data_IF_313225885432
#
_entry.id   IF_313225885432
#
_cell.length_a   1.000
_cell.length_b   1.000
_cell.length_c   1.000
_cell.angle_alpha   90.00
_cell.angle_beta   90.00
_cell.angle_gamma   90.00
#
_symmetry.space_group_name_H-M   'P 1'
#
loop_
_entity.id
_entity.type
_entity.pdbx_description
1 polymer ?
#
# COMPACT_ATOMS: atom_id res chain seq x y z
N UNK A 1 2.37 -16.50 8.15
CA UNK A 1 1.43 -14.98 7.65
C UNK A 1 2.32 -14.33 7.52
N UNK A 2 2.93 -13.45 6.92
CA UNK A 2 4.17 -12.07 6.40
C UNK A 2 3.73 -10.95 8.02
N UNK A 3 4.83 -10.10 8.74
CA UNK A 3 4.39 -9.76 9.31
C UNK A 3 4.91 -8.34 8.45
N UNK A 4 3.56 -7.49 8.08
CA UNK A 4 3.96 -6.06 7.27
C UNK A 4 4.30 -5.47 8.03
N UNK A 5 4.59 -5.61 9.74
CA UNK A 5 5.57 -4.24 10.24
C UNK A 5 6.87 -4.57 10.01
N UNK A 6 7.48 -5.38 9.60
CA UNK A 6 8.80 -5.94 9.32
C UNK A 6 9.18 -6.11 7.19
N UNK A 7 8.03 -5.89 7.14
CA UNK A 7 8.67 -5.48 5.38
C UNK A 7 8.95 -4.26 5.41
N UNK A 8 9.57 -4.41 4.13
CA UNK A 8 10.15 -2.56 3.91
C UNK A 8 9.49 -2.17 2.44
N UNK A 9 9.48 -0.55 2.20
CA UNK A 9 9.04 -0.82 0.62
C UNK A 9 10.41 -1.11 -0.01
N UNK A 10 11.86 -0.71 0.40
CA UNK A 10 12.91 -1.32 -0.44
C UNK A 10 12.87 -2.81 -0.55
N UNK A 11 12.47 -3.63 0.16
CA UNK A 11 12.36 -5.46 -0.10
C UNK A 11 11.01 -5.33 -0.89
N UNK A 12 10.11 -4.78 -0.79
CA UNK A 12 8.79 -4.53 -1.82
C UNK A 12 9.52 -4.34 -3.57
N UNK A 13 10.26 -3.42 -3.47
CA UNK A 13 10.87 -2.49 -4.32
C UNK A 13 11.76 -3.62 -5.44
N UNK A 14 12.55 -4.66 -4.57
CA UNK A 14 13.42 -5.36 -5.10
C UNK A 14 12.77 -6.52 -5.58
N UNK A 15 11.64 -7.00 -4.96
CA UNK A 15 11.58 -8.42 -4.85
C UNK A 15 9.89 -8.35 -5.84
N UNK A 16 9.24 -7.55 -6.14
CA UNK A 16 7.99 -7.14 -6.48
C UNK A 16 8.04 -6.47 -7.70
N UNK A 17 6.59 -6.44 -8.30
CA UNK A 17 6.46 -6.15 -9.41
C UNK A 17 5.30 -4.88 -9.30
N UNK A 18 6.29 -3.46 -9.82
CA UNK A 18 5.24 -2.38 -10.25
C UNK A 18 3.69 -2.67 -10.78
N UNK A 19 2.99 -2.25 -10.49
CA UNK A 19 1.43 -2.04 -11.23
C UNK A 19 1.01 -1.00 -11.39
N UNK A 20 0.97 0.39 -10.93
CA UNK A 20 1.43 1.74 -11.68
C UNK A 20 1.05 2.59 -10.15
N UNK A 21 0.88 4.09 -10.23
CA UNK A 21 0.89 4.74 -9.57
C UNK A 21 -0.58 5.15 -8.98
N UNK A 22 -0.79 5.82 -8.40
CA UNK A 22 -1.73 7.05 -7.95
C UNK A 22 -1.32 7.87 -7.06
N UNK A 23 -2.22 9.04 -7.18
CA UNK A 23 -2.01 10.51 -6.40
C UNK A 23 -3.05 10.23 -5.14
N UNK A 24 -2.50 10.94 -3.66
CA UNK A 24 -3.15 10.92 -2.69
C UNK A 24 -4.48 11.48 -3.08
N UNK A 25 -5.04 11.99 -2.13
CA UNK A 25 -6.17 12.75 -1.80
C UNK A 25 -5.77 14.14 -1.63
N UNK A 26 -5.09 14.23 -1.37
CA UNK A 26 -4.21 15.77 -0.67
C UNK A 26 -3.22 16.19 -1.47
N UNK A 27 -3.37 15.48 -2.66
CA UNK A 27 -2.49 15.79 -4.48
C UNK A 27 -1.08 16.23 -3.94
N UNK A 28 0.10 15.97 -3.44
CA UNK A 28 1.13 16.07 -3.52
C UNK A 28 1.97 14.94 -3.02
N UNK A 29 1.40 13.55 -3.06
CA UNK A 29 1.98 12.46 -1.94
C UNK A 29 1.59 11.77 -3.77
N UNK A 30 2.90 10.92 -3.95
CA UNK A 30 2.51 9.69 -4.98
C UNK A 30 3.26 8.44 -4.12
N UNK A 31 2.14 7.53 -4.14
CA UNK A 31 1.67 6.45 -4.00
C UNK A 31 1.45 4.74 -5.09
N UNK A 32 2.50 4.64 -4.53
CA UNK A 32 2.88 3.65 -5.73
C UNK A 32 2.30 2.04 -5.78
N UNK A 33 1.43 1.48 -6.59
CA UNK A 33 1.10 0.24 -5.86
C UNK A 33 2.33 -1.03 -6.72
N UNK A 34 2.66 -2.13 -6.02
CA UNK A 34 3.56 -3.39 -6.35
C UNK A 34 2.53 -4.28 -5.92
N UNK A 35 2.74 -5.40 -6.93
CA UNK A 35 2.76 -7.26 -6.39
C UNK A 35 3.72 -7.73 -5.57
N UNK A 36 3.75 -7.95 -4.58
CA UNK A 36 4.69 -8.75 -3.53
C UNK A 36 4.07 -9.92 -3.67
N UNK A 37 4.14 -10.98 -3.48
CA UNK A 37 4.01 -12.51 -2.62
C UNK A 37 2.57 -12.40 -3.30
N UNK A 38 1.66 -11.98 -4.18
CA UNK A 38 0.12 -12.36 -3.97
C UNK A 38 -0.37 -11.29 -3.48
N UNK A 39 0.12 -10.17 -2.90
CA UNK A 39 -0.76 -9.04 -2.16
C UNK A 39 -0.23 -7.89 -3.16
N UNK A 40 -1.32 -7.15 -2.95
CA UNK A 40 -1.18 -5.82 -3.65
C UNK A 40 -0.95 -4.84 -2.51
N UNK A 41 0.89 -4.03 -2.38
CA UNK A 41 1.32 -3.33 -2.02
C UNK A 41 1.10 -2.37 -1.86
N UNK A 42 0.93 -1.20 -1.31
CA UNK A 42 0.97 0.34 -1.48
C UNK A 42 2.19 1.44 -0.74
N UNK A 43 2.96 1.21 -1.27
CA UNK A 43 3.93 2.49 -1.06
C UNK A 43 4.12 4.08 -1.03
N UNK A 44 4.32 4.35 -0.01
CA UNK A 44 4.42 5.71 -0.08
C UNK A 44 6.10 6.19 -0.56
N UNK A 45 5.92 6.91 -1.66
CA UNK A 45 7.35 7.02 -2.28
C UNK A 45 8.10 7.83 -1.76
N UNK A 46 7.19 9.46 -1.14
CA UNK A 46 7.98 10.31 -0.59
C UNK A 46 8.77 10.28 1.20
N UNK A 47 7.70 9.24 1.65
CA UNK A 47 8.11 8.74 3.10
C UNK A 47 9.38 7.16 2.78
N UNK A 48 9.09 6.75 1.54
CA UNK A 48 9.87 5.43 1.84
C UNK A 48 9.30 4.04 2.63
N UNK A 49 7.79 4.32 2.98
CA UNK A 49 7.11 3.61 3.71
C UNK A 49 5.69 2.52 3.11
N UNK A 50 5.78 1.21 3.81
CA UNK A 50 4.12 1.03 3.06
C UNK A 50 3.45 1.55 4.02
N UNK A 51 2.59 2.13 2.90
CA UNK A 51 1.01 2.60 3.19
C UNK A 51 -0.18 1.56 3.64
N UNK A 52 -0.39 0.55 2.67
CA UNK A 52 -1.58 -0.36 2.77
C UNK A 52 -0.98 -1.87 2.00
N UNK A 53 -2.04 -2.92 2.13
CA UNK A 53 -1.53 -3.77 1.71
C UNK A 53 -2.79 -4.59 1.78
N UNK A 54 -2.85 -5.04 0.62
CA UNK A 54 -4.49 -6.11 0.09
C UNK A 54 -4.11 -7.19 -0.46
N UNK A 55 -5.14 -7.99 -0.19
CA UNK A 55 -4.83 -9.89 -0.22
C UNK A 55 -6.02 -9.61 -1.70
N UNK A 56 -5.80 -10.79 -2.68
CA UNK A 56 -6.94 -10.63 -3.31
C UNK A 56 -7.48 -11.76 -3.02
N UNK A 57 -9.59 -11.47 -3.10
CA UNK A 57 -10.27 -11.58 -2.66
C UNK A 57 -11.05 -12.41 -3.93
N UNK A 58 -11.94 -13.10 -3.77
CA UNK A 58 -13.35 -13.33 -4.96
C UNK A 58 -14.21 -12.35 -5.40
N UNK A 59 -14.29 -11.33 -4.08
CA UNK A 59 -15.16 -10.52 -5.24
C UNK A 59 -14.34 -8.66 -4.88
N UNK A 60 -12.59 -9.36 -5.09
CA UNK A 60 -12.00 -8.26 -5.03
C UNK A 60 -10.50 -8.10 -3.97
N UNK A 61 -10.21 -6.84 -4.28
CA UNK A 61 -9.07 -6.67 -3.05
C UNK A 61 -9.22 -6.09 -1.64
N UNK A 62 -8.94 -6.93 -0.89
CA UNK A 62 -9.31 -6.37 0.57
C UNK A 62 -7.76 -6.28 1.48
N UNK A 63 -8.27 -5.16 2.37
CA UNK A 63 -7.90 -4.71 2.92
C UNK A 63 -7.21 -5.64 3.80
N UNK A 64 -5.80 -5.54 4.24
CA UNK A 64 -5.54 -6.86 5.16
C UNK A 64 -4.68 -6.25 5.95
N UNK A 65 -3.67 -5.05 5.98
CA UNK A 65 -3.00 -4.17 6.86
C UNK A 65 -3.34 -2.79 6.23
N UNK A 66 -2.76 -1.99 7.49
CA UNK A 66 -2.75 -0.85 7.37
C UNK A 66 -1.92 -0.09 8.34
N UNK A 67 -0.97 0.89 7.38
CA UNK A 67 -0.17 1.54 8.66
C UNK A 67 -1.19 2.48 9.24
N UNK A 68 -1.02 2.66 10.75
CA UNK A 68 -1.93 3.29 11.94
C UNK A 68 -1.08 4.58 11.59
N UNK A 69 0.34 4.58 11.45
CA UNK A 69 0.90 6.16 11.83
C UNK A 69 1.30 6.96 10.73
N UNK A 70 1.29 6.66 9.34
CA UNK A 70 1.65 7.33 8.35
C UNK A 70 0.04 8.41 8.05
N UNK A 71 0.56 9.00 7.34
CA UNK A 71 -0.59 9.66 6.84
C UNK A 71 -0.90 9.15 5.29
N UNK A 72 -0.20 8.04 4.77
CA UNK A 72 -0.50 7.72 3.90
C UNK A 72 -1.49 6.27 3.99
N UNK A 73 -1.68 5.61 5.62
CA UNK A 73 -2.82 4.85 6.01
C UNK A 73 -4.05 5.69 5.85
N UNK A 74 -4.28 6.68 5.84
CA UNK A 74 -5.24 7.23 6.46
C UNK A 74 -5.70 7.87 5.15
N UNK A 75 -5.05 8.37 4.15
CA UNK A 75 -5.09 8.72 2.94
C UNK A 75 -6.33 7.39 1.95
N UNK A 76 -5.51 6.55 1.87
CA UNK A 76 -6.13 5.16 1.05
C UNK A 76 -7.44 5.23 1.98
N UNK A 77 -7.68 5.26 3.36
CA UNK A 77 -9.04 4.97 3.85
C UNK A 77 -9.98 5.80 3.42
N UNK A 78 -9.65 7.02 3.36
CA UNK A 78 -10.36 8.18 2.57
C UNK A 78 -10.77 8.08 1.39
N UNK A 79 -9.82 7.86 0.64
CA UNK A 79 -10.47 7.25 -1.06
C UNK A 79 -10.86 6.49 -1.32
N UNK A 80 -10.59 5.13 -0.57
CA UNK A 80 -11.71 3.77 -0.63
C UNK A 80 -13.05 3.68 0.32
N UNK A 81 -13.43 5.04 0.67
CA UNK A 81 -14.99 5.41 1.15
C UNK A 81 -14.69 4.58 2.50
N UNK A 82 -13.78 4.25 3.03
CA UNK A 82 -14.02 3.61 4.18
C UNK A 82 -14.10 4.71 5.54
N UNK A 83 -15.36 5.11 6.07
CA UNK A 83 -15.54 5.82 7.12
C UNK A 83 -15.49 4.94 8.41
#
# INVERSE_FOLDING_TARGET
>A
MIDWAEVTAAEVKEHGTRVGDTLGPLSREIYTGWLYQGYLVVVHETDGDLAAVFKRSKDGWRLIWLDSISQAGLAILTAAGVR
#
